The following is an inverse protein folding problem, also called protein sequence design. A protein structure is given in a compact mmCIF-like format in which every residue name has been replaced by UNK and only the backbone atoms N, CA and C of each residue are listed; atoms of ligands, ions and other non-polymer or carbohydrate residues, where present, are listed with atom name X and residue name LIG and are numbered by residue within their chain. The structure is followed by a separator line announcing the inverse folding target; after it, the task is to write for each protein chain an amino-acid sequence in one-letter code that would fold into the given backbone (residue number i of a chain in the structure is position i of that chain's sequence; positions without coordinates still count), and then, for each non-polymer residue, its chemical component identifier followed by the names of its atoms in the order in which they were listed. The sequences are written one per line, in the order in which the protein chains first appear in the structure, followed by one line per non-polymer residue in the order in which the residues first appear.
data_IF_960511768633
#
_entry.id   IF_960511768633
#
_cell.length_a   1.000
_cell.length_b   1.000
_cell.length_c   1.000
_cell.angle_alpha   90.00
_cell.angle_beta   90.00
_cell.angle_gamma   90.00
#
_symmetry.space_group_name_H-M   'P 1'
#
loop_
_entity.id
_entity.type
_entity.pdbx_description
1 polymer ?
#
# COMPACT_ATOMS: atom_id res chain seq x y z
N UNK A 1 -2.37 -3.76 -26.71
CA UNK A 1 -0.97 -3.71 -25.78
C UNK A 1 -0.99 -3.45 -24.31
N UNK A 2 -1.09 -3.70 -23.52
CA UNK A 2 -1.08 -3.81 -21.86
C UNK A 2 -0.35 -2.64 -21.69
N UNK A 3 -0.35 -1.35 -21.60
CA UNK A 3 0.43 -0.45 -20.67
C UNK A 3 0.91 -1.06 -19.53
N UNK A 4 1.68 -1.53 -18.78
CA UNK A 4 2.25 -1.58 -17.57
C UNK A 4 2.29 -0.42 -17.16
N UNK A 5 1.68 0.23 -15.95
CA UNK A 5 1.62 1.12 -15.26
C UNK A 5 3.47 0.83 -14.32
N UNK A 6 3.83 2.25 -15.11
CA UNK A 6 5.59 2.34 -14.60
C UNK A 6 5.14 1.85 -12.82
N UNK A 7 6.21 1.25 -12.11
CA UNK A 7 6.17 1.11 -11.09
C UNK A 7 5.94 2.56 -10.49
N UNK A 8 5.32 2.68 -9.67
CA UNK A 8 5.17 4.41 -8.71
C UNK A 8 6.35 3.92 -7.75
N UNK A 9 7.72 4.94 -7.92
CA UNK A 9 8.30 5.22 -7.38
C UNK A 9 8.25 5.14 -6.17
N UNK A 10 8.28 4.17 -5.18
CA UNK A 10 7.73 4.03 -3.67
C UNK A 10 8.57 5.17 -2.92
N UNK A 11 8.24 6.18 -2.38
CA UNK A 11 8.78 7.55 -1.84
C UNK A 11 9.72 6.54 -0.10
N UNK A 12 10.73 7.20 -0.12
CA UNK A 12 11.20 7.13 1.60
C UNK A 12 10.47 6.95 2.30
N UNK A 13 10.37 6.61 3.47
CA UNK A 13 9.34 7.06 4.83
C UNK A 13 9.95 7.61 5.73
N UNK A 14 9.53 9.53 5.07
CA UNK A 14 10.03 10.37 5.66
C UNK A 14 10.06 10.53 7.53
N UNK A 15 8.87 9.83 7.88
CA UNK A 15 8.37 9.77 8.64
C UNK A 15 9.49 8.93 9.85
N UNK A 16 10.17 8.64 9.67
CA UNK A 16 11.05 7.57 9.99
C UNK A 16 12.20 8.70 10.49
N UNK A 17 12.47 9.63 9.96
CA UNK A 17 13.63 10.52 10.94
C UNK A 17 13.17 11.45 11.75
N UNK A 18 12.11 11.15 12.24
CA UNK A 18 11.53 11.65 14.09
C UNK A 18 12.31 10.55 14.82
N UNK A 19 12.64 9.19 14.32
CA UNK A 19 13.32 8.14 15.12
C UNK A 19 15.18 8.45 15.30
N UNK A 20 15.50 9.17 16.26
CA UNK A 20 16.91 9.26 16.50
C UNK A 20 17.77 7.90 16.15
N UNK A 21 18.03 6.70 16.48
CA UNK A 21 18.71 5.68 16.26
C UNK A 21 18.65 5.81 14.50
N UNK A 22 17.13 5.88 13.85
CA UNK A 22 17.83 5.69 12.64
C UNK A 22 17.85 6.64 11.69
N UNK A 23 18.06 8.07 12.20
CA UNK A 23 18.41 9.13 11.70
C UNK A 23 20.21 9.01 11.94
N UNK A 24 20.14 8.61 13.10
CA UNK A 24 22.20 8.01 13.39
C UNK A 24 22.79 6.89 12.25
N UNK A 25 21.86 6.29 12.23
CA UNK A 25 22.25 4.72 11.26
C UNK A 25 22.59 5.36 9.74
N UNK A 26 21.21 6.51 9.40
CA UNK A 26 21.45 6.95 7.91
C UNK A 26 22.96 8.21 7.62
N UNK A 27 23.08 8.86 8.48
CA UNK A 27 24.59 9.69 8.80
C UNK A 27 25.49 8.77 8.51
N UNK A 28 25.60 7.98 9.66
CA UNK A 28 27.21 6.74 9.63
C UNK A 28 26.75 5.95 8.11
N UNK A 29 25.97 5.64 7.45
CA UNK A 29 25.75 4.60 6.23
C UNK A 29 26.33 5.54 5.46
N UNK A 30 26.05 6.86 5.69
CA UNK A 30 26.25 7.61 4.38
C UNK A 30 28.27 8.87 4.63
N UNK A 31 28.75 8.57 5.67
CA UNK A 31 29.61 9.36 6.14
C UNK A 31 30.69 7.58 5.15
N UNK A 32 30.43 6.64 5.82
CA UNK A 32 30.63 5.11 5.47
C UNK A 32 31.08 5.75 3.60
N UNK A 33 29.51 5.74 3.02
CA UNK A 33 29.92 5.47 1.80
C UNK A 33 31.11 6.93 1.13
N UNK A 34 30.81 8.00 1.35
CA UNK A 34 31.70 8.65 0.97
C UNK A 34 32.77 8.90 1.09
N UNK A 35 33.14 8.20 2.48
CA UNK A 35 34.59 7.84 2.38
C UNK A 35 35.33 6.46 1.61
N UNK A 36 34.11 6.00 0.92
CA UNK A 36 34.78 4.66 -0.01
C UNK A 36 34.56 5.42 -1.49
N UNK A 37 34.37 6.12 -1.49
CA UNK A 37 34.04 6.95 -3.00
C UNK A 37 35.02 7.63 -3.28
N UNK A 38 36.22 7.35 -4.11
CA UNK A 38 37.86 8.52 -4.14
C UNK A 38 38.00 8.29 -5.55
N UNK A 39 36.43 8.79 -6.73
CA UNK A 39 36.84 8.72 -7.69
C UNK A 39 36.78 10.21 -8.52
N UNK A 40 37.82 10.30 -8.97
CA UNK A 40 38.12 11.69 -10.25
C UNK A 40 36.65 11.06 -11.45
N UNK A 41 35.38 11.30 -10.90
CA UNK A 41 34.59 11.67 -12.65
C UNK A 41 34.21 12.59 -12.60
N UNK A 42 33.90 12.79 -13.40
CA UNK A 42 33.29 14.51 -14.47
C UNK A 42 32.21 14.60 -13.72
N UNK A 43 32.22 15.73 -13.57
CA UNK A 43 30.81 16.81 -12.23
C UNK A 43 29.86 16.19 -12.79
N UNK A 44 29.07 15.74 -13.86
CA UNK A 44 27.52 15.09 -13.70
C UNK A 44 27.64 13.65 -13.34
N UNK A 45 29.05 13.02 -13.24
CA UNK A 45 28.62 11.72 -12.84
C UNK A 45 29.24 11.87 -11.47
N UNK A 46 29.84 12.65 -10.99
CA UNK A 46 29.92 12.91 -9.48
C UNK A 46 28.71 13.29 -8.85
N UNK A 47 27.92 13.65 -9.35
CA UNK A 47 26.65 14.51 -8.95
C UNK A 47 25.45 13.69 -9.09
N UNK A 48 25.27 12.42 -9.97
CA UNK A 48 24.72 11.17 -9.98
C UNK A 48 24.95 10.27 -9.12
N UNK A 49 26.35 9.75 -8.94
CA UNK A 49 26.51 9.34 -7.92
C UNK A 49 26.46 9.86 -6.28
N UNK A 50 26.46 11.09 -6.16
CA UNK A 50 26.20 11.77 -4.99
C UNK A 50 24.50 11.30 -4.54
N UNK A 51 23.71 11.55 -5.37
CA UNK A 51 22.60 12.18 -5.26
C UNK A 51 21.92 10.00 -5.40
N UNK A 52 22.63 9.63 -5.82
CA UNK A 52 22.02 7.63 -5.68
C UNK A 52 22.53 7.12 -4.17
N UNK A 53 23.66 7.79 -3.85
CA UNK A 53 24.17 7.06 -2.67
C UNK A 53 23.54 7.44 -1.73
N UNK A 54 23.17 9.15 -1.14
CA UNK A 54 22.08 9.52 -0.62
C UNK A 54 20.71 8.63 -0.70
N UNK A 55 19.93 8.31 -1.64
CA UNK A 55 19.30 7.94 -1.73
C UNK A 55 19.12 6.36 -1.52
N UNK A 56 19.94 5.48 -1.73
CA UNK A 56 19.89 4.35 -1.67
C UNK A 56 20.50 4.26 -0.20
N UNK A 57 21.44 4.72 0.39
CA UNK A 57 21.74 5.04 2.05
C UNK A 57 20.06 5.58 2.71
N UNK A 58 19.77 6.14 2.65
CA UNK A 58 18.36 6.79 2.78
C UNK A 58 16.99 5.40 2.84
N UNK A 59 17.14 5.32 1.75
CA UNK A 59 16.53 3.70 1.45
C UNK A 59 16.48 2.76 2.87
N UNK A 60 18.06 2.15 3.05
CA UNK A 60 17.87 1.58 3.39
C UNK A 60 17.86 1.92 5.08
N UNK A 61 18.53 2.80 5.49
CA UNK A 61 18.17 3.23 7.25
C UNK A 61 16.31 3.39 7.35
N UNK A 62 15.89 4.55 6.45
CA UNK A 62 14.15 4.62 6.69
C UNK A 62 13.36 3.76 6.21
N UNK A 63 13.83 3.23 5.01
CA UNK A 63 12.98 2.28 4.18
C UNK A 63 11.86 3.23 3.08
N UNK A 64 10.99 1.76 2.66
CA UNK A 64 10.36 2.61 2.00
C UNK A 64 8.83 3.09 2.87
N UNK A 65 8.31 4.12 2.16
CA UNK A 65 7.13 4.50 2.87
C UNK A 65 6.27 3.34 2.60
N UNK A 66 5.32 2.45 3.35
CA UNK A 66 4.42 1.48 3.46
C UNK A 66 3.64 2.30 3.12
N UNK A 67 2.28 1.64 2.33
CA UNK A 67 0.89 2.18 2.09
C UNK A 67 0.25 1.62 3.64
N UNK A 68 -0.13 2.40 4.33
CA UNK A 68 -0.96 2.04 5.19
C UNK A 68 -2.11 1.95 4.66
N UNK A 69 -2.72 0.67 3.92
CA UNK A 69 -4.31 0.22 3.43
C UNK A 69 -5.16 0.69 4.97
N UNK A 70 -5.63 1.19 5.51
CA UNK A 70 -6.32 1.52 6.70
C UNK A 70 -7.93 0.78 6.47
N UNK A 71 -7.60 -0.44 5.72
CA UNK A 71 -9.07 -1.20 5.17
C UNK A 71 -9.05 -2.62 6.38
N UNK A 72 -10.41 -2.58 5.79
CA UNK A 72 -11.14 -3.35 7.26
C UNK A 72 -9.84 -5.04 7.19
N UNK A 73 -9.19 -5.57 5.69
CA UNK A 73 -8.78 -6.90 5.95
C UNK A 73 -7.36 -6.73 7.05
N UNK A 74 -6.31 -5.47 6.60
CA UNK A 74 -5.51 -5.46 7.89
C UNK A 74 -6.00 -5.32 9.01
N UNK A 75 -7.28 -4.40 8.94
CA UNK A 75 -7.24 -4.28 10.81
C UNK A 75 -7.96 -5.99 11.30
N UNK A 76 -8.04 -6.79 10.31
CA UNK A 76 -8.35 -7.99 11.26
C UNK A 76 -7.60 -9.47 10.61
N UNK A 77 -5.93 -8.64 10.04
CA UNK A 77 -5.39 -9.45 9.51
C UNK A 77 -4.99 -10.88 10.15
N UNK A 78 -4.89 -10.89 11.31
CA UNK A 78 -4.52 -12.21 11.86
C UNK A 78 -5.20 -13.05 11.93
N UNK A 79 -6.58 -12.53 11.99
CA UNK A 79 -8.05 -13.65 12.01
C UNK A 79 -7.85 -14.22 10.33
N UNK A 80 -7.84 -13.86 9.64
CA UNK A 80 -8.00 -13.59 8.21
C UNK A 80 -6.76 -14.25 8.10
N UNK A 81 -5.55 -14.58 8.18
CA UNK A 81 -4.69 -14.91 7.45
C UNK A 81 -5.02 -16.24 7.61
N UNK A 82 -4.96 -17.11 9.06
CA UNK A 82 -5.17 -17.68 9.59
C UNK A 82 -5.73 -19.02 8.87
N UNK A 83 -7.80 -18.22 8.98
CA UNK A 83 -8.73 -18.70 7.66
C UNK A 83 -8.66 -19.04 6.51
N UNK A 84 -7.87 -18.03 5.85
CA UNK A 84 -7.38 -18.14 4.22
C UNK A 84 -6.18 -19.42 4.68
N UNK A 85 -4.97 -19.30 5.31
CA UNK A 85 -4.51 -20.51 5.69
C UNK A 85 -4.89 -21.98 5.25
N UNK A 86 -5.89 -22.37 5.90
CA UNK A 86 -6.60 -23.48 6.42
C UNK A 86 -7.16 -23.92 5.10
N UNK A 87 -7.77 -22.98 4.59
CA UNK A 87 -8.61 -22.69 2.92
C UNK A 87 -7.60 -23.20 2.17
N UNK A 88 -6.43 -22.83 2.39
CA UNK A 88 -5.36 -23.29 1.37
C UNK A 88 -4.55 -24.26 1.73
N UNK A 89 -4.73 -25.07 2.48
CA UNK A 89 -4.14 -26.14 2.94
C UNK A 89 -4.93 -27.32 2.80
N UNK A 90 -6.73 -27.13 2.83
CA UNK A 90 -7.52 -27.95 2.44
C UNK A 90 -7.44 -27.82 0.95
N UNK A 91 -6.92 -27.00 0.05
CA UNK A 91 -7.10 -26.70 -1.06
C UNK A 91 -5.98 -27.58 -2.09
N UNK A 92 -4.84 -27.65 -1.29
CA UNK A 92 -3.38 -28.28 -1.65
C UNK A 92 -4.03 -30.16 -1.32
N UNK A 93 -4.24 -30.19 -0.16
CA UNK A 93 -5.09 -31.63 -0.26
C UNK A 93 -5.79 -32.00 -0.92
N UNK A 94 -7.02 -31.26 -1.20
CA UNK A 94 -8.42 -31.83 -2.60
C UNK A 94 -7.46 -32.12 -3.80
N UNK A 95 -5.77 -31.45 -4.03
CA UNK A 95 -5.26 -31.07 -5.28
C UNK A 95 -4.47 -33.10 -5.31
N UNK A 96 -4.07 -33.00 -4.42
CA UNK A 96 -3.19 -34.18 -3.78
C UNK A 96 -4.21 -35.66 -4.00
N UNK A 97 -5.33 -35.20 -3.47
CA UNK A 97 -5.84 -36.78 -3.06
C UNK A 97 -7.36 -35.83 -3.15
N UNK A 98 -7.82 -36.42 -4.59
CA UNK A 98 -9.61 -35.97 -4.90
C UNK A 98 -10.45 -37.40 -4.91
N UNK A 99 -10.46 -37.00 -3.32
CA UNK A 99 -11.35 -37.40 -2.70
C UNK A 99 -12.84 -37.04 -2.38
N UNK A 100 -13.92 -37.59 -1.82
CA UNK A 100 -15.29 -37.22 -1.60
C UNK A 100 -15.02 -36.06 0.28
N UNK A 101 -14.34 -36.74 0.87
CA UNK A 101 -13.58 -36.07 2.24
C UNK A 101 -12.90 -35.20 2.22
N UNK A 102 -12.02 -34.97 0.92
CA UNK A 102 -11.37 -33.50 1.01
C UNK A 102 -12.01 -32.87 -0.11
N UNK A 103 -13.27 -33.18 -0.72
CA UNK A 103 -14.38 -32.16 -0.90
C UNK A 103 -14.66 -31.38 -0.14
N UNK A 104 -15.30 -32.46 1.06
CA UNK A 104 -16.35 -31.66 2.31
C UNK A 104 -15.15 -30.74 3.07
N UNK A 105 -13.90 -30.82 3.68
CA UNK A 105 -12.81 -30.36 4.10
C UNK A 105 -12.92 -28.97 3.50
N UNK A 106 -12.58 -28.98 2.04
CA UNK A 106 -12.57 -27.90 1.50
C UNK A 106 -13.80 -26.49 1.63
N UNK A 107 -15.00 -27.17 1.63
CA UNK A 107 -16.04 -26.69 1.45
C UNK A 107 -16.41 -25.95 3.14
N UNK A 108 -16.06 -26.50 3.85
CA UNK A 108 -16.37 -25.63 5.12
C UNK A 108 -15.48 -25.35 5.40
N UNK A 109 -14.11 -25.25 4.93
CA UNK A 109 -13.02 -24.31 5.23
C UNK A 109 -12.64 -22.99 4.02
N UNK A 110 -13.78 -23.16 2.82
CA UNK A 110 -14.43 -21.59 2.21
C UNK A 110 -15.20 -21.07 3.19
N UNK A 111 -16.50 -22.14 3.68
CA UNK A 111 -17.55 -21.71 4.31
C UNK A 111 -16.72 -20.94 5.76
N UNK A 112 -15.97 -21.37 6.61
CA UNK A 112 -15.74 -20.81 7.78
C UNK A 112 -14.74 -19.44 6.96
N UNK A 113 -13.62 -19.20 5.96
CA UNK A 113 -13.37 -17.98 5.97
C UNK A 113 -13.96 -16.73 4.92
N UNK A 114 -15.06 -17.48 4.51
CA UNK A 114 -16.17 -16.13 3.82
C UNK A 114 -16.97 -16.07 5.03
N UNK A 115 -17.58 -16.41 6.40
CA UNK A 115 -18.21 -15.66 7.44
C UNK A 115 -17.16 -15.63 8.04
N UNK A 116 -16.11 -15.38 8.56
CA UNK A 116 -14.98 -14.93 9.01
C UNK A 116 -14.60 -13.50 8.28
N UNK A 117 -14.29 -13.36 7.25
CA UNK A 117 -14.28 -12.29 5.91
C UNK A 117 -15.46 -11.04 6.29
N UNK A 118 -16.26 -11.75 6.18
CA UNK A 118 -17.83 -10.95 6.43
C UNK A 118 -17.80 -10.19 7.72
N UNK A 119 -17.75 -11.28 8.54
CA UNK A 119 -17.68 -10.94 10.28
C UNK A 119 -16.87 -9.75 10.37
N UNK A 120 -15.52 -9.89 9.85
CA UNK A 120 -14.25 -8.52 10.11
C UNK A 120 -15.07 -7.77 9.54
N UNK A 121 -15.11 -7.82 7.98
CA UNK A 121 -15.68 -6.35 7.23
C UNK A 121 -16.48 -5.49 8.05
N UNK A 122 -17.35 -6.85 8.53
CA UNK A 122 -18.94 -5.69 8.91
C UNK A 122 -18.49 -5.01 10.32
N UNK A 123 -17.99 -5.84 11.50
CA UNK A 123 -17.24 -5.56 12.47
C UNK A 123 -16.25 -4.03 12.41
N UNK A 124 -15.34 -4.11 11.35
CA UNK A 124 -14.41 -3.10 11.24
C UNK A 124 -15.61 -2.02 10.71
N UNK A 125 -16.57 -1.93 10.14
CA UNK A 125 -17.36 -1.03 9.32
C UNK A 125 -18.53 -0.30 10.72
N UNK A 126 -19.13 -1.35 11.45
CA UNK A 126 -19.62 -1.00 12.82
C UNK A 126 -18.31 0.23 13.25
N UNK A 127 -17.71 -0.77 13.72
CA UNK A 127 -16.65 0.37 14.55
C UNK A 127 -16.17 2.04 14.38
N UNK A 128 -16.44 2.25 12.45
CA UNK A 128 -15.99 3.20 11.83
C UNK A 128 -17.00 4.01 12.10
N UNK A 129 -18.33 3.54 11.74
CA UNK A 129 -19.35 3.93 12.20
C UNK A 129 -19.30 4.70 13.74
N UNK A 130 -19.12 3.71 14.91
CA UNK A 130 -19.05 4.42 15.52
C UNK A 130 -17.92 5.46 16.08
N UNK A 131 -17.28 5.46 15.47
CA UNK A 131 -15.96 6.34 15.49
C UNK A 131 -16.04 7.76 14.84
N UNK A 132 -16.98 7.99 13.79
CA UNK A 132 -17.57 8.60 13.09
C UNK A 132 -18.91 9.46 14.31
N UNK A 133 -19.72 8.67 14.19
CA UNK A 133 -20.39 9.35 15.42
C UNK A 133 -19.93 10.13 16.53
N UNK A 134 -19.22 9.50 17.56
CA UNK A 134 -18.36 10.04 18.11
C UNK A 134 -17.51 11.35 17.91
N UNK A 135 -16.88 11.23 16.78
CA UNK A 135 -16.42 12.12 16.03
C UNK A 135 -17.28 13.74 15.52
N UNK A 136 -18.87 13.35 15.65
CA UNK A 136 -19.52 14.43 15.43
C UNK A 136 -19.99 14.75 16.74
N UNK A 137 -20.99 14.12 17.75
CA UNK A 137 -21.08 14.41 18.96
C UNK A 137 -20.38 14.82 19.95
N UNK A 138 -18.79 15.30 19.53
CA UNK A 138 -17.78 15.79 19.98
C UNK A 138 -17.62 17.41 19.41
N UNK A 139 -17.93 17.43 18.05
CA UNK A 139 -17.72 18.88 17.24
C UNK A 139 -16.51 18.65 16.26
N UNK A 140 -15.68 17.28 16.97
CA UNK A 140 -14.89 17.47 15.88
C UNK A 140 -15.32 16.78 14.20
N UNK A 141 -15.25 18.24 13.38
CA UNK A 141 -15.34 17.89 12.18
C UNK A 141 -14.43 17.18 11.57
N UNK A 142 -13.20 17.48 11.22
CA UNK A 142 -12.19 16.70 10.81
C UNK A 142 -12.05 15.22 11.24
N UNK A 143 -12.31 14.88 12.17
CA UNK A 143 -12.78 13.47 12.33
C UNK A 143 -13.95 13.01 11.57
N UNK A 144 -14.85 13.40 11.61
CA UNK A 144 -16.03 13.27 10.77
C UNK A 144 -15.23 12.81 9.14
N UNK A 145 -14.93 13.73 8.64
CA UNK A 145 -14.62 13.99 7.16
C UNK A 145 -13.40 13.25 7.36
N UNK A 146 -12.72 12.41 8.04
CA UNK A 146 -11.54 11.12 7.85
C UNK A 146 -12.22 10.07 8.17
N UNK A 147 -13.09 10.03 8.70
CA UNK A 147 -14.22 8.75 8.67
C UNK A 147 -14.43 8.52 7.55
N UNK A 148 -15.38 9.49 7.11
CA UNK A 148 -16.45 9.26 5.61
C UNK A 148 -15.46 9.22 4.58
N UNK A 149 -14.00 9.48 4.70
CA UNK A 149 -13.09 9.02 3.47
C UNK A 149 -12.46 7.79 3.59
N UNK A 150 -12.53 7.12 4.61
CA UNK A 150 -11.82 5.44 5.17
C UNK A 150 -13.12 4.98 4.36
N UNK A 151 -14.40 5.35 5.05
CA UNK A 151 -15.69 4.39 4.13
C UNK A 151 -15.91 4.42 2.92
N UNK A 152 -15.78 5.67 2.27
CA UNK A 152 -15.65 6.03 0.73
C UNK A 152 -14.59 4.77 -0.01
N UNK A 153 -13.88 5.58 0.29
CA UNK A 153 -12.40 5.11 -0.14
C UNK A 153 -11.46 5.61 -0.88
N UNK A 154 -10.43 5.77 -1.71
CA UNK A 154 -10.00 7.39 -2.55
C UNK A 154 -10.75 7.14 -3.57
N UNK A 155 -11.14 8.55 -3.61
CA UNK A 155 -12.17 8.69 -5.00
C UNK A 155 -11.54 8.66 -6.15
N UNK A 156 -11.80 7.98 -6.87
CA UNK A 156 -10.99 7.19 -8.53
C UNK A 156 -11.43 8.64 -9.44
N UNK A 157 -10.16 9.31 -9.52
CA UNK A 157 -10.26 9.99 -10.79
C UNK A 157 -10.40 9.32 -12.10
N UNK A 158 -12.01 8.81 -12.51
CA UNK A 158 -12.09 8.18 -13.19
C UNK A 158 -12.10 9.45 -14.33
N UNK A 159 -11.10 10.21 -15.05
CA UNK A 159 -10.62 10.28 -16.35
C UNK A 159 -10.02 9.51 -17.58
N UNK A 160 -11.73 9.31 -18.24
CA UNK A 160 -11.32 8.63 -19.08
C UNK A 160 -10.54 9.30 -20.19
N UNK A 161 -9.48 8.77 -21.17
CA UNK A 161 -8.67 8.78 -21.99
C UNK A 161 -9.13 9.54 -22.99
N UNK A 162 -9.21 10.51 -23.16
CA UNK A 162 -9.79 11.25 -24.36
C UNK A 162 -8.79 11.59 -25.33
N UNK A 163 -9.41 11.05 -26.52
CA UNK A 163 -8.21 11.43 -28.12
C UNK A 163 -8.80 12.49 -28.62
N UNK A 164 -7.48 13.18 -29.37
CA UNK A 164 -7.93 14.21 -30.28
C UNK A 164 -8.21 13.41 -31.71
N UNK A 165 -8.75 14.29 -32.56
CA UNK A 165 -8.44 13.56 -33.74
C UNK A 165 -7.73 12.91 -34.57
N UNK A 166 -6.11 13.11 -34.36
CA UNK A 166 -5.11 12.08 -34.23
C UNK A 166 -4.70 11.14 -33.89
N UNK A 167 -5.58 10.91 -33.36
CA UNK A 167 -5.73 9.62 -32.72
C UNK A 167 -4.77 9.90 -31.16
N UNK A 168 -4.07 11.36 -30.87
CA UNK A 168 -3.64 10.87 -29.64
C UNK A 168 -4.38 11.01 -28.27
N UNK A 169 -3.67 10.51 -27.21
CA UNK A 169 -4.31 10.42 -26.11
C UNK A 169 -3.88 11.51 -25.39
N UNK A 170 -4.75 12.52 -24.75
CA UNK A 170 -4.77 13.59 -23.88
C UNK A 170 -4.25 13.59 -22.76
N UNK A 171 -2.79 13.26 -22.07
CA UNK A 171 -2.73 13.14 -20.56
C UNK A 171 -2.89 13.83 -19.83
N UNK A 172 -2.74 15.01 -20.34
CA UNK A 172 -3.47 16.94 -19.16
C UNK A 172 -4.52 16.86 -18.82
N UNK A 173 -5.28 16.68 -17.66
CA UNK A 173 -5.86 16.94 -17.13
C UNK A 173 -6.78 18.13 -17.59
N UNK A 174 -6.21 18.97 -17.20
CA UNK A 174 -6.48 20.42 -17.33
C UNK A 174 -7.02 21.02 -19.22
N UNK A 175 -6.46 20.40 -20.19
CA UNK A 175 -6.54 20.89 -21.35
C UNK A 175 -7.61 19.37 -22.02
N UNK A 176 -8.13 18.48 -21.31
CA UNK A 176 -9.18 17.38 -20.81
C UNK A 176 -10.24 18.23 -20.43
N UNK A 177 -10.58 18.95 -19.54
CA UNK A 177 -11.22 19.73 -19.06
C UNK A 177 -11.62 21.18 -19.54
N UNK A 178 -10.94 21.93 -20.55
CA UNK A 178 -10.86 23.30 -21.11
C UNK A 178 -11.39 22.96 -22.16
N UNK A 179 -12.28 22.71 -22.71
CA UNK A 179 -13.34 23.48 -24.01
C UNK A 179 -13.00 24.65 -23.86
#
# INVERSE_FOLDING_TARGET
MHYVKSPHKQRINASKTLHPEKAAEFIKSLEDAFLADSSEEGAQQSWDSLRDTIHSTALKAFGKKQRKTQDWFEASSSELTTVVEAKCVALLERKCHPKQATLQALRTARSKAHKTARHCANDYMVQLCKSIQSSFETGNILGVYEGIRKTIGSTQSKTAPLKIITDETIQDNHKQMRR
#
